data_IF_371808581903
#
_entry.id   IF_371808581903
#
_cell.length_a   1.000
_cell.length_b   1.000
_cell.length_c   1.000
_cell.angle_alpha   90.00
_cell.angle_beta   90.00
_cell.angle_gamma   90.00
#
_symmetry.space_group_name_H-M   'P 1'
#
loop_
_entity.id
_entity.type
_entity.pdbx_description
1 polymer ?
#
# COMPACT_ATOMS: atom_id res chain seq x y z
N UNK A 1 42.26 67.64 45.67
CA UNK A 1 41.88 69.26 46.05
C UNK A 1 41.12 69.56 44.90
N UNK A 2 40.00 70.08 45.43
CA UNK A 2 39.28 71.00 45.09
C UNK A 2 38.66 71.29 43.58
N UNK A 3 37.23 70.65 43.11
CA UNK A 3 36.78 71.28 41.73
C UNK A 3 35.85 71.26 41.27
N UNK A 4 34.19 71.49 42.12
CA UNK A 4 33.63 72.79 41.70
C UNK A 4 32.15 72.65 40.67
N UNK A 5 31.22 72.23 40.90
CA UNK A 5 29.77 71.89 40.68
C UNK A 5 29.62 73.13 39.38
N UNK A 6 28.53 72.36 38.38
CA UNK A 6 27.70 73.66 38.08
C UNK A 6 26.12 72.38 37.96
N UNK A 7 24.80 73.37 38.35
CA UNK A 7 23.81 72.56 38.05
C UNK A 7 22.96 73.49 36.91
N UNK A 8 21.86 72.98 36.43
CA UNK A 8 20.81 73.21 35.63
C UNK A 8 19.97 72.39 35.27
N UNK A 9 18.47 72.92 35.67
CA UNK A 9 17.30 72.64 35.84
C UNK A 9 16.45 72.20 34.97
N UNK A 10 15.77 71.38 35.72
CA UNK A 10 14.03 71.23 35.19
C UNK A 10 13.18 71.39 33.27
N UNK A 11 12.92 70.24 33.32
CA UNK A 11 12.06 70.03 32.01
C UNK A 11 11.05 69.32 32.45
N UNK A 12 10.04 69.92 33.15
CA UNK A 12 8.40 68.86 32.90
C UNK A 12 7.76 68.96 31.92
N UNK A 13 8.32 67.64 31.09
CA UNK A 13 7.47 67.40 29.72
C UNK A 13 5.98 66.52 30.34
N UNK A 14 4.76 67.28 30.58
CA UNK A 14 3.39 66.68 30.30
C UNK A 14 3.14 65.99 29.13
N UNK A 15 2.21 65.09 29.49
CA UNK A 15 1.86 63.94 28.89
C UNK A 15 1.28 63.94 27.49
N UNK A 16 1.39 62.85 26.66
CA UNK A 16 0.91 62.33 25.26
C UNK A 16 0.48 60.84 25.59
N UNK A 17 -0.58 60.66 26.30
CA UNK A 17 -1.52 59.54 26.72
C UNK A 17 -2.18 59.12 25.05
N UNK A 18 -1.36 58.40 23.80
CA UNK A 18 -1.40 57.81 22.81
C UNK A 18 -2.52 56.74 22.88
N UNK A 19 -3.78 56.77 22.59
CA UNK A 19 -4.42 55.51 22.52
C UNK A 19 -4.63 55.12 21.25
N UNK A 20 -3.91 54.15 21.12
CA UNK A 20 -4.18 52.82 19.98
C UNK A 20 -4.16 51.44 20.14
N UNK A 21 -5.01 51.14 20.84
CA UNK A 21 -5.24 49.64 21.16
C UNK A 21 -6.72 49.59 20.22
N UNK A 22 -6.63 48.48 19.84
CA UNK A 22 -7.74 47.65 18.94
C UNK A 22 -7.24 47.97 17.05
N UNK A 23 -7.06 47.50 16.69
CA UNK A 23 -7.42 46.82 14.86
C UNK A 23 -6.55 45.36 14.71
N UNK A 24 -5.75 44.42 15.73
CA UNK A 24 -5.46 43.56 14.93
C UNK A 24 -5.75 41.86 15.31
N UNK A 25 -7.00 41.73 15.97
CA UNK A 25 -7.96 40.80 16.68
C UNK A 25 -8.84 39.98 15.36
N UNK A 26 -8.60 40.67 14.10
CA UNK A 26 -9.83 40.17 13.07
C UNK A 26 -9.07 39.25 12.26
N UNK A 27 -7.88 39.82 12.21
CA UNK A 27 -6.58 38.97 11.30
C UNK A 27 -5.77 37.87 11.51
N UNK A 28 -5.84 37.75 13.08
CA UNK A 28 -5.20 36.78 13.42
C UNK A 28 -6.41 35.76 14.12
N UNK A 29 -7.26 36.07 14.19
CA UNK A 29 -9.17 34.45 14.00
C UNK A 29 -8.72 34.62 12.50
N UNK A 30 -9.02 35.03 11.83
CA UNK A 30 -8.77 34.90 10.21
C UNK A 30 -7.82 33.70 9.82
N UNK A 31 -6.95 34.27 10.42
CA UNK A 31 -5.66 33.03 10.12
C UNK A 31 -5.60 31.64 11.27
N UNK A 32 -6.11 31.50 12.16
CA UNK A 32 -6.23 30.54 13.39
C UNK A 32 -7.23 30.01 12.54
N UNK A 33 -8.60 30.20 11.88
CA UNK A 33 -9.40 29.78 11.38
C UNK A 33 -8.99 29.03 9.61
N UNK A 34 -8.17 29.67 8.98
CA UNK A 34 -7.46 29.00 8.21
C UNK A 34 -6.63 27.82 8.09
N UNK A 35 -5.98 28.25 8.88
CA UNK A 35 -5.24 26.72 9.64
C UNK A 35 -5.91 25.66 10.27
N UNK A 36 -6.52 26.12 10.97
CA UNK A 36 -7.89 24.69 11.57
C UNK A 36 -8.44 24.29 10.60
N UNK A 37 -9.10 24.93 9.17
CA UNK A 37 -9.49 24.43 8.27
C UNK A 37 -9.03 23.24 6.92
N UNK A 38 -7.64 24.02 6.89
CA UNK A 38 -6.60 23.64 6.30
C UNK A 38 -5.72 22.36 6.55
N UNK A 39 -5.55 22.48 8.08
CA UNK A 39 -4.78 21.80 8.45
C UNK A 39 -4.68 20.19 9.01
N UNK A 40 -6.15 19.59 8.83
CA UNK A 40 -6.23 18.19 8.69
C UNK A 40 -5.78 17.44 7.92
N UNK A 41 -4.94 16.67 8.33
CA UNK A 41 -4.44 15.36 8.09
C UNK A 41 -5.57 14.78 7.40
N UNK A 42 -5.59 14.73 6.32
CA UNK A 42 -6.63 13.90 5.62
C UNK A 42 -5.63 12.66 5.43
N UNK A 43 -6.32 11.43 6.32
CA UNK A 43 -5.90 9.92 6.05
C UNK A 43 -6.26 9.50 4.72
N UNK A 44 -5.25 9.76 4.02
CA UNK A 44 -5.10 9.33 2.57
C UNK A 44 -4.97 8.17 2.72
N UNK A 45 -5.77 7.20 2.69
CA UNK A 45 -6.22 5.68 2.51
C UNK A 45 -6.78 6.10 1.13
N UNK A 46 -6.51 6.63 -0.26
CA UNK A 46 -7.05 6.18 -1.08
C UNK A 46 -6.95 4.90 -1.21
N UNK A 47 -7.29 4.11 -1.12
CA UNK A 47 -7.89 2.38 -1.77
C UNK A 47 -6.96 2.89 -3.77
N UNK A 48 -5.43 2.90 -3.21
CA UNK A 48 -4.62 3.41 -4.73
C UNK A 48 -5.40 2.74 -6.15
N UNK A 49 -5.89 3.80 -6.88
CA UNK A 49 -6.30 3.70 -8.21
C UNK A 49 -5.11 2.62 -9.02
N UNK A 50 -6.29 1.30 -8.81
CA UNK A 50 -5.66 0.05 -9.57
C UNK A 50 -5.66 0.06 -11.09
N UNK A 51 -4.95 -0.66 -11.98
CA UNK A 51 -5.01 -0.67 -13.28
C UNK A 51 -6.61 -0.89 -13.49
N UNK A 52 -7.03 -1.60 -13.32
CA UNK A 52 -8.57 -1.49 -13.78
C UNK A 52 -9.71 -0.44 -13.21
N UNK A 53 -9.31 -0.21 -12.62
CA UNK A 53 -10.03 1.50 -12.52
C UNK A 53 -9.58 2.50 -13.51
N UNK A 54 -8.10 2.86 -13.68
CA UNK A 54 -7.62 3.54 -15.01
C UNK A 54 -8.02 3.03 -15.88
N UNK A 55 -8.17 2.11 -16.63
CA UNK A 55 -9.25 1.45 -17.48
C UNK A 55 -10.66 1.85 -17.49
N UNK A 56 -11.19 1.65 -16.21
CA UNK A 56 -12.54 1.90 -16.23
C UNK A 56 -12.64 3.99 -16.70
N UNK A 57 -11.66 4.47 -15.80
CA UNK A 57 -12.09 5.64 -16.18
C UNK A 57 -11.59 6.10 -17.64
N UNK A 58 -10.75 5.48 -18.39
CA UNK A 58 -10.53 5.48 -19.76
C UNK A 58 -11.80 4.74 -20.34
N UNK A 59 -13.00 4.30 -20.21
CA UNK A 59 -13.62 3.50 -21.07
C UNK A 59 -13.66 2.84 -21.63
N UNK A 60 -13.12 2.23 -20.98
CA UNK A 60 -12.47 0.57 -21.59
C UNK A 60 -12.53 -0.57 -20.48
N UNK A 61 -13.20 -0.63 -19.69
CA UNK A 61 -13.42 -1.50 -18.32
C UNK A 61 -12.91 -3.02 -18.47
N UNK A 62 -11.70 -2.89 -17.36
CA UNK A 62 -11.60 -5.00 -17.67
C UNK A 62 -12.54 -5.74 -17.58
N UNK A 63 -12.63 -6.81 -18.31
CA UNK A 63 -13.50 -7.90 -18.60
C UNK A 63 -13.00 -8.73 -17.72
N UNK A 64 -11.62 -9.11 -17.55
CA UNK A 64 -11.04 -10.05 -16.64
C UNK A 64 -9.41 -9.49 -16.33
N UNK A 65 -9.42 -9.80 -14.57
CA UNK A 65 -8.47 -9.02 -14.28
C UNK A 65 -7.78 -10.32 -13.07
N UNK A 66 -6.54 -10.52 -14.06
CA UNK A 66 -5.76 -11.89 -12.96
C UNK A 66 -4.47 -11.39 -12.48
N UNK A 67 -4.01 -11.61 -11.14
CA UNK A 67 -2.84 -11.62 -10.54
C UNK A 67 -3.06 -12.10 -9.18
N UNK A 68 -1.96 -12.40 -9.41
CA UNK A 68 -1.09 -13.77 -7.87
C UNK A 68 -0.48 -12.79 -7.17
N UNK A 69 0.18 -11.20 -7.41
CA UNK A 69 0.97 -10.30 -6.32
C UNK A 69 0.13 -9.48 -5.83
N UNK A 70 -1.18 -8.88 -6.22
CA UNK A 70 -1.56 -7.86 -5.99
C UNK A 70 -3.26 -7.59 -6.51
N UNK A 71 -4.32 -7.17 -5.76
CA UNK A 71 -5.28 -6.35 -6.52
C UNK A 71 -4.81 -5.69 -7.77
N UNK A 72 -5.91 -5.29 -8.64
CA UNK A 72 -5.82 -4.50 -9.64
C UNK A 72 -6.72 -3.36 -9.73
N UNK A 73 -8.02 -3.67 -8.73
CA UNK A 73 -8.79 -2.26 -8.62
C UNK A 73 -8.08 -2.12 -6.89
N UNK A 74 -8.54 -0.75 -6.90
CA UNK A 74 -8.05 -0.12 -5.61
C UNK A 74 -9.32 -0.63 -4.18
N UNK A 75 -10.38 -1.05 -4.72
CA UNK A 75 -11.41 -1.49 -3.99
C UNK A 75 -11.42 -3.19 -3.34
N UNK A 76 -10.73 -3.84 -4.35
CA UNK A 76 -10.83 -5.25 -4.15
C UNK A 76 -9.97 -5.93 -3.15
N UNK A 77 -10.90 -6.81 -2.27
CA UNK A 77 -10.34 -7.36 -1.30
C UNK A 77 -10.71 -8.71 -0.98
N UNK A 78 -10.66 -9.49 -2.17
CA UNK A 78 -11.00 -10.75 -2.78
C UNK A 78 -10.38 -11.63 -2.68
N UNK A 79 -9.94 -12.53 -3.19
CA UNK A 79 -9.44 -14.40 -3.21
C UNK A 79 -8.79 -13.57 -4.90
N UNK A 80 -7.30 -13.73 -4.52
CA UNK A 80 -6.45 -13.81 -5.52
C UNK A 80 -6.32 -14.66 -6.09
N UNK A 81 -5.53 -15.90 -6.00
CA UNK A 81 -5.62 -17.19 -6.02
C UNK A 81 -5.82 -18.32 -5.30
N UNK A 82 -5.82 -19.57 -5.73
CA UNK A 82 -5.68 -20.69 -4.85
C UNK A 82 -4.38 -21.40 -4.68
N UNK A 83 -3.90 -22.20 -3.72
CA UNK A 83 -2.59 -23.05 -3.18
C UNK A 83 -3.71 -24.15 -3.13
N UNK A 84 -2.89 -25.56 -3.65
CA UNK A 84 -3.15 -26.69 -2.93
C UNK A 84 -1.23 -27.28 -2.83
N UNK A 85 -1.60 -27.79 -1.41
CA UNK A 85 -0.54 -28.35 -0.96
C UNK A 85 -0.52 -29.85 -1.19
N UNK A 86 1.02 -30.34 -1.38
CA UNK A 86 1.14 -31.78 -2.27
C UNK A 86 0.87 -32.38 -1.27
N UNK A 87 1.56 -32.34 0.16
CA UNK A 87 1.38 -33.37 1.65
C UNK A 87 -0.07 -33.94 1.80
N UNK A 88 -0.95 -33.13 1.52
CA UNK A 88 -2.87 -33.81 2.01
C UNK A 88 -3.59 -33.25 1.04
N UNK A 89 -3.47 -32.56 -0.24
CA UNK A 89 -3.93 -31.99 -1.18
C UNK A 89 -5.23 -30.97 -0.63
N UNK A 90 -4.84 -30.60 0.42
CA UNK A 90 -5.95 -29.44 0.77
C UNK A 90 -5.33 -28.01 -0.01
N UNK A 91 -6.75 -27.50 -0.24
CA UNK A 91 -6.43 -26.05 -0.47
C UNK A 91 -6.79 -24.92 0.12
N UNK A 92 -5.91 -23.75 0.16
CA UNK A 92 -6.43 -22.46 0.68
C UNK A 92 -6.01 -21.43 -0.27
N UNK A 93 -7.54 -20.46 -0.23
CA UNK A 93 -7.29 -19.38 -1.00
C UNK A 93 -6.78 -18.19 -0.30
N UNK A 94 -5.91 -17.22 -1.45
CA UNK A 94 -4.87 -16.14 -0.86
C UNK A 94 -5.50 -15.12 -1.22
N UNK A 95 -5.84 -13.93 -0.41
CA UNK A 95 -6.73 -12.81 -0.04
C UNK A 95 -5.52 -11.95 -0.66
N UNK A 96 -5.99 -10.46 -0.86
CA UNK A 96 -5.51 -9.21 -0.63
C UNK A 96 -4.63 -9.00 0.47
N UNK A 97 -3.95 -8.47 1.50
CA UNK A 97 -4.04 -8.45 2.98
C UNK A 97 -4.83 -6.80 3.25
N UNK A 98 -5.03 -5.83 2.17
CA UNK A 98 -6.15 -4.89 2.22
C UNK A 98 -6.59 -4.47 0.86
N UNK A 99 -8.02 -3.97 0.57
CA UNK A 99 -8.46 -3.53 -0.40
C UNK A 99 -6.95 -2.59 -1.55
N UNK A 100 -7.29 -3.30 -2.34
CA UNK A 100 -6.58 -2.78 -3.32
C UNK A 100 -4.70 -2.93 -3.04
N UNK A 101 -4.34 -3.91 -2.05
CA UNK A 101 -3.27 -3.92 -1.55
C UNK A 101 -2.45 -5.47 -2.40
N UNK A 102 -0.75 -5.84 -1.80
CA UNK A 102 -0.56 -7.10 -2.23
C UNK A 102 -0.96 -8.40 -1.47
N UNK A 103 -0.96 -9.45 -2.21
CA UNK A 103 -1.36 -11.07 -1.76
C UNK A 103 -0.78 -10.91 -0.18
N UNK A 104 -1.44 -11.55 0.30
CA UNK A 104 -1.16 -12.32 1.95
C UNK A 104 -0.33 -13.39 1.42
N UNK A 105 1.05 -13.28 1.29
CA UNK A 105 2.37 -14.20 1.06
C UNK A 105 2.73 -15.50 2.27
N UNK A 106 2.24 -14.62 3.35
CA UNK A 106 2.38 -14.74 4.48
C UNK A 106 1.47 -16.05 4.94
N UNK A 107 0.28 -15.60 4.69
CA UNK A 107 -0.30 -17.01 4.79
C UNK A 107 -0.48 -18.32 3.96
N UNK A 108 0.30 -17.98 2.94
CA UNK A 108 0.44 -18.81 1.68
C UNK A 108 2.06 -20.01 2.22
N UNK A 109 2.46 -19.26 2.82
CA UNK A 109 3.85 -19.75 3.42
C UNK A 109 3.40 -20.57 4.52
N UNK A 110 3.09 -19.88 5.34
CA UNK A 110 2.44 -20.44 6.96
C UNK A 110 1.52 -21.95 5.97
N UNK A 111 0.54 -21.91 5.09
CA UNK A 111 -0.16 -23.23 4.52
C UNK A 111 0.69 -23.57 3.87
N UNK A 112 1.83 -23.77 3.13
CA UNK A 112 2.96 -24.69 2.52
C UNK A 112 4.04 -24.60 3.43
N UNK A 113 4.21 -24.58 4.65
CA UNK A 113 5.27 -25.20 5.41
C UNK A 113 5.78 -26.66 5.62
N UNK A 114 6.42 -27.37 5.40
CA UNK A 114 7.14 -28.71 5.49
C UNK A 114 6.87 -29.12 4.11
N UNK A 115 6.37 -28.43 3.17
CA UNK A 115 5.98 -29.22 1.84
C UNK A 115 6.02 -28.34 0.29
N UNK A 116 5.51 -29.05 -0.48
CA UNK A 116 5.13 -28.03 -1.97
C UNK A 116 4.05 -27.34 -1.82
N UNK A 117 3.73 -26.65 -2.80
CA UNK A 117 2.31 -25.92 -3.02
C UNK A 117 2.36 -25.61 -4.49
N UNK A 118 1.67 -25.79 -5.18
CA UNK A 118 1.19 -25.87 -6.32
C UNK A 118 -0.08 -24.38 -6.59
N UNK A 119 -0.07 -23.67 -7.82
CA UNK A 119 -1.39 -22.72 -7.72
C UNK A 119 -2.36 -23.37 -8.41
N UNK A 120 -3.25 -23.90 -8.25
CA UNK A 120 -4.93 -24.66 -8.64
C UNK A 120 -5.60 -23.01 -9.65
N UNK A 121 -5.78 -22.30 -9.07
CA UNK A 121 -6.61 -21.20 -9.84
C UNK A 121 -6.01 -20.06 -9.62
N UNK A 122 -6.27 -18.63 -10.26
CA UNK A 122 -6.06 -17.29 -10.53
C UNK A 122 -7.48 -16.59 -10.21
N UNK A 123 -7.68 -16.59 -9.45
CA UNK A 123 -9.30 -15.56 -9.55
C UNK A 123 -9.34 -13.97 -10.14
N UNK A 124 -10.24 -14.04 -11.02
CA UNK A 124 -10.89 -13.02 -11.84
C UNK A 124 -11.16 -11.67 -10.94
N UNK A 125 -10.74 -11.08 -10.88
CA UNK A 125 -10.95 -9.61 -9.62
C UNK A 125 -12.13 -8.67 -10.53
N UNK A 126 -12.76 -9.13 -12.07
CA UNK A 126 -13.63 -8.28 -12.25
C UNK A 126 -14.88 -8.40 -12.50
N UNK A 127 -14.98 -9.35 -11.36
CA UNK A 127 -16.58 -10.25 -11.40
C UNK A 127 -17.43 -10.84 -12.42
N UNK A 128 -16.49 -10.91 -13.56
CA UNK A 128 -16.87 -11.61 -14.39
C UNK A 128 -17.29 -13.25 -14.73
N UNK A 129 -16.66 -13.81 -13.22
CA UNK A 129 -15.99 -15.35 -13.11
C UNK A 129 -14.69 -15.89 -14.12
N UNK A 130 -14.29 -15.09 -15.03
CA UNK A 130 -13.51 -15.55 -15.97
C UNK A 130 -12.04 -16.44 -15.43
N UNK A 131 -12.49 -17.23 -14.29
CA UNK A 131 -11.47 -17.30 -13.28
C UNK A 131 -10.38 -18.57 -13.92
N UNK A 132 -9.07 -18.84 -13.69
CA UNK A 132 -7.70 -19.30 -14.72
C UNK A 132 -7.22 -20.43 -13.57
N UNK A 133 -8.20 -21.71 -14.13
CA UNK A 133 -8.29 -22.90 -13.88
C UNK A 133 -6.86 -23.97 -14.28
N UNK A 134 -6.04 -24.96 -13.07
CA UNK A 134 -5.27 -25.83 -13.58
C UNK A 134 -6.07 -26.79 -14.69
N UNK A 135 -5.77 -26.88 -15.84
CA UNK A 135 -6.00 -27.71 -16.84
C UNK A 135 -6.39 -29.71 -16.64
N UNK A 136 -5.31 -29.73 -15.82
CA UNK A 136 -4.66 -30.92 -15.37
C UNK A 136 -4.19 -31.66 -16.76
N UNK A 137 -3.98 -33.48 -16.92
CA UNK A 137 -3.31 -33.68 -18.02
C UNK A 137 -5.08 -33.93 -18.87
N UNK A 138 -4.34 -33.51 -20.16
CA UNK A 138 -5.50 -34.57 -21.35
C UNK A 138 -6.26 -32.61 -22.30
N UNK A 139 -5.56 -31.46 -21.75
CA UNK A 139 -6.00 -30.45 -22.26
C UNK A 139 -5.42 -30.07 -24.02
N UNK A 140 -5.93 -29.00 -24.45
CA UNK A 140 -5.40 -29.27 -25.63
C UNK A 140 -4.12 -28.75 -26.11
N UNK A 141 -2.96 -29.62 -25.94
CA UNK A 141 -1.92 -29.37 -26.01
C UNK A 141 -0.91 -30.52 -25.29
N UNK A 142 -1.85 -30.88 -24.75
CA UNK A 142 -1.16 -32.38 -23.71
C UNK A 142 -1.39 -32.20 -21.73
N UNK A 143 0.27 -32.34 -21.59
CA UNK A 143 -0.02 -32.09 -20.12
C UNK A 143 0.16 -30.96 -19.41
N UNK A 144 -0.76 -29.94 -19.07
CA UNK A 144 -0.22 -29.00 -18.54
C UNK A 144 0.35 -29.16 -16.90
N UNK A 145 1.33 -28.57 -16.45
CA UNK A 145 1.82 -28.74 -15.46
C UNK A 145 1.02 -27.51 -14.30
N UNK A 146 0.90 -27.74 -13.63
CA UNK A 146 1.07 -26.42 -12.08
C UNK A 146 1.23 -26.14 -11.65
N UNK A 147 1.74 -24.51 -11.54
CA UNK A 147 2.96 -23.52 -11.20
C UNK A 147 3.23 -23.54 -10.01
N UNK A 148 4.36 -24.02 -9.40
CA UNK A 148 5.13 -24.10 -8.06
C UNK A 148 4.88 -22.94 -7.47
N UNK A 149 4.10 -22.57 -6.42
CA UNK A 149 3.77 -21.17 -5.21
C UNK A 149 4.75 -21.02 -5.29
N UNK A 150 5.85 -21.12 -4.70
CA UNK A 150 7.20 -20.86 -4.37
C UNK A 150 8.45 -20.66 -5.06
N UNK A 151 8.22 -21.45 -6.34
CA UNK A 151 9.56 -20.78 -7.40
C UNK A 151 9.99 -19.08 -7.69
N UNK A 152 9.11 -18.61 -7.43
CA UNK A 152 9.17 -17.24 -7.89
C UNK A 152 8.82 -16.07 -6.53
N UNK A 153 9.90 -15.19 -6.82
CA UNK A 153 9.42 -14.19 -5.46
C UNK A 153 9.49 -12.95 -5.74
N UNK A 154 8.53 -12.01 -5.81
CA UNK A 154 8.62 -10.56 -6.19
C UNK A 154 8.43 -9.85 -4.93
N UNK A 155 8.75 -8.81 -4.81
CA UNK A 155 8.91 -7.85 -3.54
C UNK A 155 7.69 -6.60 -4.32
N UNK A 156 6.86 -6.54 -4.19
CA UNK A 156 6.24 -5.15 -4.32
C UNK A 156 6.35 -3.78 -3.41
N UNK A 157 7.02 -2.57 -4.08
CA UNK A 157 6.63 -1.46 -2.63
C UNK A 157 5.48 -1.06 -2.85
N UNK A 158 4.52 -0.90 -1.56
CA UNK A 158 3.46 -0.20 -1.69
C UNK A 158 3.70 1.37 -1.91
N UNK A 159 3.26 1.98 -2.83
CA UNK A 159 2.68 3.43 -2.66
C UNK A 159 2.01 3.58 -1.82
N UNK A 160 2.71 4.18 -0.63
CA UNK A 160 1.94 4.93 0.60
C UNK A 160 3.38 5.21 1.85
N UNK A 161 2.92 6.31 2.32
CA UNK A 161 3.50 7.05 3.63
C UNK A 161 4.45 5.60 4.47
N UNK A 162 3.89 4.95 4.54
CA UNK A 162 4.47 4.07 5.55
C UNK A 162 4.63 2.45 4.60
N UNK A 163 6.55 2.95 4.57
CA UNK A 163 6.96 1.64 3.60
C UNK A 163 7.26 0.25 4.64
N UNK A 164 6.05 -0.61 4.50
CA UNK A 164 6.65 -1.54 4.95
C UNK A 164 6.87 -2.81 3.34
N UNK A 165 8.16 -3.25 3.12
CA UNK A 165 8.50 -3.39 1.85
C UNK A 165 8.30 -5.31 2.50
N UNK A 166 7.19 -5.64 1.73
CA UNK A 166 6.33 -6.93 1.55
C UNK A 166 7.62 -7.63 0.96
N UNK A 167 8.38 -8.30 1.89
CA UNK A 167 9.62 -9.03 1.48
C UNK A 167 9.23 -10.77 1.62
N UNK A 168 8.30 -11.34 0.75
CA UNK A 168 7.95 -12.77 0.75
C UNK A 168 7.01 -13.41 -0.96
N UNK A 169 7.43 -14.33 -0.95
CA UNK A 169 7.06 -15.02 -2.37
C UNK A 169 6.02 -14.95 -3.06
N UNK A 170 5.79 -14.52 -4.02
CA UNK A 170 4.89 -14.91 -5.17
C UNK A 170 5.40 -15.38 -6.62
N UNK A 171 4.79 -16.47 -6.73
CA UNK A 171 4.66 -17.01 -8.16
C UNK A 171 4.09 -16.48 -9.05
N UNK A 172 5.00 -16.47 -10.33
CA UNK A 172 4.30 -15.62 -11.48
C UNK A 172 3.65 -16.80 -12.57
N UNK A 173 2.27 -16.69 -12.87
CA UNK A 173 1.85 -17.82 -13.60
C UNK A 173 1.13 -19.59 -13.57
N UNK A 174 0.56 -19.88 -14.11
CA UNK A 174 0.03 -20.98 -14.60
C UNK A 174 1.04 -21.89 -14.82
N UNK A 175 1.80 -21.80 -15.79
CA UNK A 175 2.22 -22.08 -16.80
C UNK A 175 3.88 -22.10 -16.65
N UNK A 176 4.71 -23.27 -16.01
CA UNK A 176 5.78 -23.34 -15.67
C UNK A 176 6.30 -23.66 -17.14
N UNK A 177 6.79 -22.94 -18.12
CA UNK A 177 7.96 -23.04 -18.50
C UNK A 177 9.42 -22.88 -17.93
N UNK A 178 10.56 -23.83 -17.62
CA UNK A 178 11.58 -24.04 -16.91
C UNK A 178 12.27 -22.63 -16.63
N UNK A 179 12.12 -21.85 -15.08
CA UNK A 179 12.81 -21.22 -14.66
C UNK A 179 13.94 -21.49 -13.86
N UNK A 180 14.81 -21.29 -13.35
CA UNK A 180 16.44 -21.81 -12.48
C UNK A 180 16.22 -21.28 -11.12
N UNK A 181 16.24 -22.32 -10.49
CA UNK A 181 16.45 -21.86 -9.06
C UNK A 181 17.24 -20.92 -8.67
N UNK A 182 16.41 -20.09 -7.74
CA UNK A 182 17.45 -19.11 -6.98
C UNK A 182 17.60 -19.40 -5.63
N UNK A 183 18.70 -19.11 -4.91
CA UNK A 183 18.82 -19.15 -3.65
C UNK A 183 18.05 -18.47 -2.69
N UNK A 184 17.82 -19.82 -1.46
CA UNK A 184 16.91 -19.40 -0.35
C UNK A 184 17.00 -18.03 0.35
N UNK A 185 15.97 -17.35 0.08
CA UNK A 185 16.04 -16.18 1.06
C UNK A 185 15.55 -16.32 2.16
N UNK A 186 16.61 -15.94 3.47
CA UNK A 186 16.33 -15.91 4.82
C UNK A 186 15.52 -14.45 5.05
N UNK A 187 14.38 -14.93 5.83
CA UNK A 187 13.84 -13.99 6.43
C UNK A 187 14.38 -13.03 7.06
N UNK A 188 14.48 -11.62 7.07
CA UNK A 188 14.98 -10.22 8.44
C UNK A 188 13.60 -9.84 8.77
N UNK A 189 13.78 -9.20 10.12
CA UNK A 189 12.85 -8.68 10.85
C UNK A 189 13.38 -7.54 10.79
N UNK A 190 11.91 -6.62 10.05
CA UNK A 190 12.15 -5.07 10.45
C UNK A 190 11.91 -4.80 11.53
N UNK A 191 12.93 -4.58 12.57
CA UNK A 191 12.57 -3.60 13.57
C UNK A 191 12.45 -2.26 13.85
N UNK A 192 11.70 -1.22 14.27
CA UNK A 192 11.10 0.00 14.26
C UNK A 192 12.12 0.70 14.26
#
# INVERSE_FOLDING_TARGET
MQSSLVSVPGGVSRGRRSPTALATGSALMLIAVLVAVFGRPVPASAAGTGPCDIYASGGTPCVAAHSTVRALYGSYAGKLYQVRRSSDNATRDIGALMAGGVANAAAQDAFCAGTSCVITWVYDQSGHGNNLGYQGPGGVGGSDTAANATSESLTVGATGPTRCTSTRRTATGVTATRQASPPAAHPRPCTW
#
